data_IF_835594511836
#
_entry.id   IF_835594511836
#
_cell.length_a   1.000
_cell.length_b   1.000
_cell.length_c   1.000
_cell.angle_alpha   90.00
_cell.angle_beta   90.00
_cell.angle_gamma   90.00
#
_symmetry.space_group_name_H-M   'P 1'
#
loop_
_entity.id
_entity.type
_entity.pdbx_description
1 polymer ?
#
# COMPACT_ATOMS: atom_id res chain seq x y z
N UNK A 1 -18.02 -17.62 11.93
CA UNK A 1 -18.41 -16.39 12.19
C UNK A 1 -17.75 -14.98 11.73
N UNK A 2 -17.96 -14.25 10.79
CA UNK A 2 -17.12 -13.35 10.47
C UNK A 2 -18.13 -12.33 9.56
N UNK A 3 -19.75 -11.71 9.81
CA UNK A 3 -19.74 -10.82 8.52
C UNK A 3 -20.93 -9.96 9.89
N UNK A 4 -20.23 -9.86 11.26
CA UNK A 4 -21.13 -8.78 11.82
C UNK A 4 -20.22 -7.72 12.65
N UNK A 5 -19.47 -7.07 12.40
CA UNK A 5 -18.43 -6.18 13.16
C UNK A 5 -18.50 -4.34 12.90
N UNK A 6 -19.29 -5.09 11.55
CA UNK A 6 -18.75 -3.32 10.64
C UNK A 6 -19.92 -3.14 10.00
N UNK A 7 -21.54 -3.19 10.93
CA UNK A 7 -22.79 -2.71 10.30
C UNK A 7 -22.83 -2.00 11.62
N UNK A 8 -22.79 -0.62 11.54
CA UNK A 8 -22.85 0.32 11.78
C UNK A 8 -22.18 1.49 12.77
N UNK A 9 -21.90 2.19 11.61
CA UNK A 9 -21.20 3.91 11.23
C UNK A 9 -22.21 4.72 12.41
N UNK A 10 -22.55 4.70 13.82
CA UNK A 10 -23.38 5.91 14.10
C UNK A 10 -23.23 5.83 15.95
N UNK A 11 -22.25 5.05 16.03
CA UNK A 11 -21.67 5.04 17.73
C UNK A 11 -20.54 5.90 17.86
N UNK A 12 -20.22 6.78 18.95
CA UNK A 12 -19.11 7.44 18.73
C UNK A 12 -18.40 6.17 19.93
N UNK A 13 -17.48 6.21 19.13
CA UNK A 13 -16.30 5.44 19.51
C UNK A 13 -15.76 5.89 20.73
N UNK A 14 -15.68 4.82 22.16
CA UNK A 14 -14.25 5.32 23.10
C UNK A 14 -13.27 5.25 22.60
N UNK A 15 -12.40 6.24 23.31
CA UNK A 15 -11.12 6.36 23.29
C UNK A 15 -9.90 4.77 23.05
N UNK A 16 -10.94 3.86 23.62
CA UNK A 16 -10.58 2.74 23.89
C UNK A 16 -10.49 1.79 22.48
N UNK A 17 -11.29 2.11 21.94
CA UNK A 17 -12.09 1.09 20.81
C UNK A 17 -10.94 2.06 19.31
N UNK A 18 -11.42 3.29 19.67
CA UNK A 18 -10.23 4.08 18.92
C UNK A 18 -8.90 3.95 18.53
N UNK A 19 -8.09 3.63 19.76
CA UNK A 19 -6.63 2.53 20.23
C UNK A 19 -6.76 1.90 19.38
N UNK A 20 -7.52 0.90 19.92
CA UNK A 20 -7.17 -0.55 19.19
C UNK A 20 -7.95 -0.96 17.46
N UNK A 21 -8.34 0.03 16.99
CA UNK A 21 -8.76 -0.04 15.81
C UNK A 21 -7.40 0.75 14.98
N UNK A 22 -6.47 1.95 15.94
CA UNK A 22 -5.26 1.88 15.86
C UNK A 22 -4.51 1.14 15.35
N UNK A 23 -4.29 0.63 16.48
CA UNK A 23 -3.23 -0.79 16.27
C UNK A 23 -3.74 -1.66 15.10
N UNK A 24 -4.92 -2.01 15.22
CA UNK A 24 -5.27 -2.51 14.09
C UNK A 24 -4.91 -2.67 12.75
N UNK A 25 -5.52 -0.76 12.42
CA UNK A 25 -4.78 -0.15 11.18
C UNK A 25 -3.03 -0.16 11.11
N UNK A 26 -2.50 0.24 12.09
CA UNK A 26 -1.09 -0.31 12.29
C UNK A 26 -0.30 -1.26 11.29
N UNK A 27 -1.23 -2.20 12.26
CA UNK A 27 -0.67 -3.85 11.56
C UNK A 27 -0.95 -4.02 10.00
N UNK A 28 -2.47 -3.62 9.75
CA UNK A 28 -2.54 -3.89 8.32
C UNK A 28 -1.47 -3.12 7.45
N UNK A 29 -1.02 -1.65 7.87
CA UNK A 29 -0.37 -1.05 7.09
C UNK A 29 0.74 -1.63 7.09
N UNK A 30 1.49 -2.32 7.89
CA UNK A 30 3.04 -3.04 7.88
C UNK A 30 2.73 -4.36 7.39
N UNK A 31 2.01 -4.49 7.38
CA UNK A 31 1.72 -6.15 6.42
C UNK A 31 1.65 -5.36 4.87
N UNK A 32 0.80 -4.50 4.85
CA UNK A 32 0.65 -3.59 3.04
C UNK A 32 2.44 -3.50 2.59
N UNK A 33 3.07 -2.69 3.52
CA UNK A 33 4.54 -2.30 3.00
C UNK A 33 5.28 -3.66 3.08
N UNK A 34 5.11 -4.71 3.72
CA UNK A 34 6.14 -5.96 3.21
C UNK A 34 6.15 -6.23 1.97
N UNK A 35 4.65 -6.18 1.86
CA UNK A 35 3.62 -7.09 0.41
C UNK A 35 4.28 -6.09 -0.57
N UNK A 36 4.16 -4.92 -0.34
CA UNK A 36 4.24 -3.30 -1.33
C UNK A 36 6.43 -4.31 -1.77
N UNK A 37 7.03 -4.30 -0.67
CA UNK A 37 8.72 -4.85 -0.75
C UNK A 37 8.44 -5.74 -1.72
N UNK A 38 8.31 -6.88 -1.80
CA UNK A 38 7.59 -8.30 -2.32
C UNK A 38 7.61 -7.77 -3.50
N UNK A 39 6.47 -7.03 -4.20
CA UNK A 39 5.94 -6.34 -5.54
C UNK A 39 6.77 -5.55 -6.31
N UNK A 40 7.87 -4.96 -5.44
CA UNK A 40 8.71 -4.23 -6.22
C UNK A 40 9.58 -5.13 -6.44
N UNK A 41 10.16 -6.07 -5.75
CA UNK A 41 11.11 -6.66 -6.11
C UNK A 41 10.80 -7.67 -6.91
N UNK A 42 9.87 -7.85 -7.38
CA UNK A 42 9.42 -9.24 -8.69
C UNK A 42 9.11 -8.14 -10.12
N UNK A 43 8.81 -7.07 -9.86
CA UNK A 43 8.93 -5.90 -10.71
C UNK A 43 10.02 -5.26 -11.20
N UNK A 44 11.36 -5.65 -10.65
CA UNK A 44 12.63 -4.87 -10.79
C UNK A 44 13.08 -6.98 -11.73
N UNK A 45 12.53 -7.89 -11.42
CA UNK A 45 13.44 -8.55 -11.89
C UNK A 45 12.61 -9.21 -13.03
N UNK A 46 11.08 -8.97 -13.30
CA UNK A 46 10.86 -8.73 -14.46
C UNK A 46 11.26 -7.79 -15.43
N UNK A 47 11.74 -6.24 -15.30
CA UNK A 47 12.23 -5.55 -15.96
C UNK A 47 13.59 -5.49 -16.54
N UNK A 48 14.30 -6.43 -15.79
CA UNK A 48 15.64 -7.07 -16.05
C UNK A 48 15.43 -8.40 -17.23
N UNK A 49 14.30 -9.02 -16.96
CA UNK A 49 14.49 -9.77 -17.87
C UNK A 49 13.77 -9.67 -18.89
N UNK A 50 12.68 -8.30 -19.36
CA UNK A 50 12.41 -7.97 -20.44
C UNK A 50 13.29 -7.50 -21.37
N UNK A 51 14.32 -6.65 -20.57
CA UNK A 51 15.81 -5.73 -21.14
C UNK A 51 16.10 -6.68 -21.60
N UNK A 52 16.91 -8.23 -21.11
CA UNK A 52 17.16 -8.82 -21.71
C UNK A 52 16.57 -9.74 -22.90
N UNK A 53 15.18 -10.29 -22.85
CA UNK A 53 14.89 -10.47 -24.25
C UNK A 53 14.76 -9.59 -25.08
N UNK A 54 14.77 -7.84 -25.06
CA UNK A 54 15.03 -7.60 -26.14
C UNK A 54 16.17 -7.42 -26.51
N UNK A 55 17.84 -8.06 -25.86
CA UNK A 55 18.94 -7.47 -25.78
C UNK A 55 18.83 -9.03 -27.31
N UNK A 56 18.29 -9.99 -26.64
CA UNK A 56 17.93 -11.53 -27.41
C UNK A 56 17.38 -11.19 -29.11
N UNK A 57 16.38 -10.10 -28.79
CA UNK A 57 15.40 -9.80 -30.29
C UNK A 57 16.77 -9.00 -31.24
N UNK A 58 17.23 -8.39 -30.21
CA UNK A 58 18.58 -7.70 -31.84
C UNK A 58 19.43 -8.27 -31.62
N UNK A 59 19.57 -9.60 -31.17
CA UNK A 59 21.23 -10.26 -31.51
C UNK A 59 20.28 -11.30 -32.69
N UNK A 60 18.98 -11.92 -32.75
CA UNK A 60 19.01 -12.93 -33.57
C UNK A 60 18.59 -11.94 -34.86
N UNK A 61 18.15 -10.47 -35.09
CA UNK A 61 17.59 -9.62 -35.77
C UNK A 61 19.21 -9.68 -36.71
N UNK A 62 19.89 -9.47 -35.85
CA UNK A 62 21.90 -9.01 -36.70
C UNK A 62 22.26 -10.18 -37.30
N UNK A 63 21.65 -11.80 -36.73
CA UNK A 63 21.85 -12.87 -37.41
C UNK A 63 21.03 -13.42 -38.43
N UNK A 64 20.07 -12.93 -38.95
CA UNK A 64 19.18 -13.27 -39.70
C UNK A 64 18.34 -14.22 -39.40
N UNK A 65 18.38 -14.94 -37.88
CA UNK A 65 17.63 -16.24 -37.61
C UNK A 65 16.29 -15.55 -37.17
N UNK A 66 15.48 -15.70 -37.99
CA UNK A 66 13.80 -15.50 -37.47
C UNK A 66 12.89 -16.61 -36.95
N UNK A 67 13.49 -18.01 -36.67
CA UNK A 67 12.90 -18.49 -36.04
C UNK A 67 13.06 -18.58 -34.32
N UNK A 68 14.63 -17.95 -34.57
CA UNK A 68 14.61 -17.85 -32.77
C UNK A 68 13.89 -16.40 -32.63
N UNK A 69 14.03 -15.39 -33.52
CA UNK A 69 13.04 -14.01 -33.42
C UNK A 69 12.06 -14.43 -32.77
N UNK A 70 10.90 -15.42 -33.52
CA UNK A 70 9.68 -15.37 -33.22
C UNK A 70 8.95 -15.80 -32.12
N UNK A 71 10.28 -16.88 -31.37
CA UNK A 71 10.17 -17.69 -29.74
C UNK A 71 10.54 -16.60 -29.15
N UNK A 72 11.93 -15.30 -28.86
CA UNK A 72 11.79 -14.79 -28.40
C UNK A 72 10.68 -13.47 -28.17
N UNK A 73 10.24 -13.21 -28.83
CA UNK A 73 9.16 -12.91 -29.44
C UNK A 73 7.97 -12.72 -28.20
N UNK A 74 7.49 -14.33 -28.89
CA UNK A 74 6.69 -14.79 -27.77
C UNK A 74 6.81 -15.02 -26.59
N UNK A 75 7.78 -15.25 -25.62
CA UNK A 75 8.44 -14.83 -24.55
C UNK A 75 8.31 -13.46 -24.12
N UNK A 76 8.87 -12.30 -24.73
CA UNK A 76 8.42 -11.09 -24.42
C UNK A 76 7.03 -10.62 -24.47
N UNK A 77 6.21 -11.20 -24.98
CA UNK A 77 4.85 -11.12 -24.59
C UNK A 77 4.21 -11.19 -23.54
N UNK A 78 4.74 -12.41 -23.00
CA UNK A 78 4.29 -12.95 -21.86
C UNK A 78 5.15 -12.47 -20.93
N UNK A 79 6.39 -11.49 -21.06
CA UNK A 79 6.75 -11.07 -19.67
C UNK A 79 5.93 -9.40 -19.61
N UNK A 80 6.22 -9.00 -20.58
CA UNK A 80 5.41 -7.71 -20.99
C UNK A 80 4.03 -7.89 -20.52
N UNK A 81 3.37 -8.66 -20.40
CA UNK A 81 1.65 -9.27 -19.94
C UNK A 81 1.84 -9.23 -17.77
N UNK A 82 2.87 -9.70 -17.85
CA UNK A 82 2.94 -9.88 -16.49
C UNK A 82 3.31 -8.93 -15.88
N UNK A 83 4.04 -7.89 -16.26
CA UNK A 83 4.47 -6.53 -16.26
C UNK A 83 3.38 -5.72 -15.54
N UNK A 84 2.27 -5.86 -16.62
CA UNK A 84 1.12 -4.89 -16.37
C UNK A 84 0.35 -5.16 -15.34
N UNK A 85 0.54 -6.75 -14.99
CA UNK A 85 -0.28 -7.36 -14.18
C UNK A 85 0.53 -7.11 -12.74
N UNK A 86 1.45 -6.55 -12.51
CA UNK A 86 2.48 -6.71 -11.37
C UNK A 86 2.22 -5.08 -11.42
N UNK A 87 2.72 -4.24 -12.38
CA UNK A 87 2.44 -2.49 -11.85
C UNK A 87 0.70 -2.25 -11.48
N UNK A 88 -0.60 -2.96 -12.05
CA UNK A 88 -1.99 -3.11 -11.91
C UNK A 88 -1.75 -3.27 -9.77
N UNK A 89 -0.98 -4.50 -9.47
CA UNK A 89 -0.89 -5.01 -8.19
C UNK A 89 -0.20 -4.08 -7.44
N UNK A 90 0.95 -2.95 -7.79
CA UNK A 90 1.43 -2.30 -7.23
C UNK A 90 0.57 -0.80 -6.98
N UNK A 91 0.10 -0.66 -7.91
CA UNK A 91 -0.48 0.51 -8.10
C UNK A 91 -2.02 0.33 -7.22
N UNK A 92 -2.16 -0.44 -7.06
CA UNK A 92 -3.86 -1.04 -6.17
C UNK A 92 -3.27 -0.79 -4.35
N UNK A 93 -1.80 -1.55 -4.21
CA UNK A 93 -0.99 -1.42 -2.81
C UNK A 93 -1.06 -0.24 -2.43
N UNK A 94 -0.60 0.57 -3.21
CA UNK A 94 0.07 2.14 -3.12
C UNK A 94 -1.17 2.44 -2.57
N UNK A 95 -2.53 2.77 -3.67
CA UNK A 95 -3.67 2.91 -2.54
C UNK A 95 -4.00 2.60 -1.95
N UNK A 96 -4.09 1.49 -1.08
CA UNK A 96 -4.62 0.75 0.21
C UNK A 96 -3.52 1.59 1.39
N UNK A 97 -2.05 1.45 0.89
CA UNK A 97 -1.46 2.13 1.90
C UNK A 97 -1.99 3.60 2.15
N UNK A 98 -2.37 4.54 1.28
CA UNK A 98 -2.71 5.85 1.32
C UNK A 98 -4.03 5.22 1.86
N UNK A 99 -4.70 5.06 1.68
CA UNK A 99 -6.12 4.96 2.23
C UNK A 99 -5.60 4.67 3.80
N UNK A 100 -4.97 3.31 4.11
CA UNK A 100 -4.62 3.25 6.02
C UNK A 100 -3.70 4.49 6.34
N UNK A 101 -3.15 4.89 6.02
CA UNK A 101 -2.45 6.23 6.27
C UNK A 101 -3.70 7.46 6.99
N UNK A 102 -4.07 7.65 5.68
CA UNK A 102 -5.23 8.88 6.14
C UNK A 102 -6.21 8.42 6.88
N UNK A 103 -6.34 6.89 7.01
CA UNK A 103 -7.34 6.28 8.14
C UNK A 103 -6.83 6.59 9.33
N UNK A 104 -6.08 6.23 9.38
CA UNK A 104 -4.76 6.60 10.74
C UNK A 104 -4.69 8.26 11.30
N UNK A 105 -4.90 9.30 10.55
CA UNK A 105 -4.60 10.53 10.54
C UNK A 105 -6.23 10.77 11.17
N UNK A 106 -6.96 10.44 10.90
CA UNK A 106 -8.63 10.17 10.98
C UNK A 106 -8.43 9.80 12.94
N UNK A 107 -8.37 8.43 12.82
CA UNK A 107 -8.27 8.00 14.33
C UNK A 107 -7.57 9.00 14.89
N UNK A 108 -6.08 9.24 14.93
CA UNK A 108 -5.46 9.92 15.85
C UNK A 108 -6.02 11.63 16.19
N UNK A 109 -6.66 12.39 15.08
CA UNK A 109 -7.05 13.55 15.38
C UNK A 109 -8.40 13.13 15.98
N UNK A 110 -9.11 12.25 15.88
CA UNK A 110 -10.59 12.08 16.76
C UNK A 110 -9.94 11.50 18.30
N UNK A 111 -8.86 10.90 18.65
CA UNK A 111 -8.57 10.53 19.69
C UNK A 111 -8.08 11.76 20.93
N UNK A 112 -7.53 12.87 19.73
CA UNK A 112 -7.09 13.97 20.07
C UNK A 112 -7.80 14.37 20.44
N UNK A 113 -8.93 15.11 20.09
CA UNK A 113 -10.08 15.72 19.93
C UNK A 113 -11.25 15.75 21.42
N UNK A 114 -10.89 13.90 21.91
CA UNK A 114 -11.73 13.53 22.71
C UNK A 114 -10.77 13.35 24.05
N UNK A 115 -9.41 13.92 24.26
CA UNK A 115 -8.63 14.12 25.21
C UNK A 115 -8.95 15.17 25.95
N UNK A 116 -9.23 15.28 27.58
CA UNK A 116 -9.58 16.34 28.44
C UNK A 116 -8.41 17.54 27.91
N UNK A 117 -8.84 18.60 27.53
CA UNK A 117 -8.06 19.73 27.60
C UNK A 117 -7.65 20.30 29.06
N UNK A 118 -6.53 20.01 29.81
CA UNK A 118 -6.18 20.73 31.07
C UNK A 118 -6.63 22.21 31.35
N UNK A 119 -8.20 22.33 31.86
CA UNK A 119 -7.71 23.98 31.67
C UNK A 119 -7.10 24.46 33.05
N UNK A 120 -6.04 25.08 32.98
CA UNK A 120 -5.37 25.71 34.14
C UNK A 120 -6.52 26.94 34.67
N UNK A 121 -7.26 26.61 36.25
CA UNK A 121 -7.99 27.55 36.76
C UNK A 121 -7.17 28.37 36.78
N UNK A 122 -6.42 30.02 36.65
CA UNK A 122 -6.37 30.66 37.13
C UNK A 122 -7.00 31.23 38.62
N UNK A 123 -6.97 31.05 39.38
CA UNK A 123 -8.07 31.65 40.80
C UNK A 123 -7.15 33.03 41.13
N UNK A 124 -7.66 33.91 40.58
CA UNK A 124 -7.37 35.14 41.15
C UNK A 124 -8.20 35.61 42.20
N UNK A 125 -7.20 35.54 43.21
CA UNK A 125 -7.90 35.79 44.74
C UNK A 125 -7.77 37.09 44.80
N UNK A 126 -8.61 37.80 45.23
CA UNK A 126 -9.07 39.39 45.50
C UNK A 126 -8.06 39.68 46.32
N UNK A 127 -7.19 41.46 46.25
CA UNK A 127 -6.63 41.73 47.02
C UNK A 127 -6.88 42.17 48.38
N UNK A 128 -6.39 41.63 49.42
CA UNK A 128 -6.82 42.34 50.46
C UNK A 128 -6.82 44.07 51.20
#
# INVERSE_FOLDING_TARGET
MSEYYFSNMSQALTVAELKEKRKWVEKELKELQVKMKEILQKYNEILQEEKRLYEELRKCQQKGDFYAYSRVEMRLNVVSRNRREIENLKAETERRIKGYKEDLERIDRRIEFLKPREVKFVVEKPSS
#
